data_IF_476599303755
#
_entry.id   IF_476599303755
#
_cell.length_a   1.000
_cell.length_b   1.000
_cell.length_c   1.000
_cell.angle_alpha   90.00
_cell.angle_beta   90.00
_cell.angle_gamma   90.00
#
_symmetry.space_group_name_H-M   'P 1'
#
loop_
_entity.id
_entity.type
_entity.pdbx_description
1 polymer ?
#
# COMPACT_ATOMS: atom_id res chain seq x y z
N UNK A 1 -28.07 -20.80 7.33
CA UNK A 1 -26.58 -20.82 8.10
C UNK A 1 -25.71 -21.03 7.86
N UNK A 2 -24.93 -19.64 7.90
CA UNK A 2 -23.44 -19.80 7.21
C UNK A 2 -22.53 -20.22 8.12
N UNK A 3 -21.87 -21.64 7.95
CA UNK A 3 -20.95 -21.98 8.64
C UNK A 3 -19.99 -21.15 8.26
N UNK A 4 -19.40 -20.52 10.14
CA UNK A 4 -18.36 -19.65 10.15
C UNK A 4 -17.33 -19.42 9.02
N UNK A 5 -17.08 -18.38 8.02
CA UNK A 5 -16.31 -18.19 6.91
C UNK A 5 -15.61 -17.82 8.69
N UNK A 6 -14.69 -17.94 8.53
CA UNK A 6 -13.71 -17.12 9.88
C UNK A 6 -13.24 -16.25 8.81
N UNK A 7 -13.51 -14.92 9.42
CA UNK A 7 -12.75 -13.61 8.76
C UNK A 7 -11.22 -14.02 8.72
N UNK A 8 -10.87 -14.42 10.26
CA UNK A 8 -9.50 -15.26 10.15
C UNK A 8 -9.08 -15.72 9.21
N UNK A 9 -9.27 -16.38 8.49
CA UNK A 9 -9.48 -17.27 7.50
C UNK A 9 -9.37 -16.80 5.97
N UNK A 10 -10.21 -15.34 5.86
CA UNK A 10 -9.84 -14.74 4.97
C UNK A 10 -8.61 -13.72 4.64
N UNK A 11 -8.20 -13.51 6.47
CA UNK A 11 -7.36 -12.46 6.41
C UNK A 11 -6.32 -13.62 6.16
N UNK A 12 -6.23 -14.45 6.54
CA UNK A 12 -4.47 -15.67 6.38
C UNK A 12 -4.43 -15.95 5.18
N UNK A 13 -5.54 -16.11 4.15
CA UNK A 13 -5.71 -16.12 2.88
C UNK A 13 -4.80 -14.98 1.95
N UNK A 14 -5.27 -13.72 2.60
CA UNK A 14 -4.78 -12.68 1.83
C UNK A 14 -3.49 -12.32 2.30
N UNK A 15 -3.26 -12.50 2.91
CA UNK A 15 -1.44 -12.68 3.68
C UNK A 15 -0.56 -13.67 2.58
N UNK A 16 -1.19 -14.98 2.11
CA UNK A 16 -0.60 -15.28 1.63
C UNK A 16 -0.10 -14.77 0.14
N UNK A 17 -1.03 -13.70 -0.49
CA UNK A 17 -1.06 -13.09 -1.73
C UNK A 17 0.44 -12.06 -1.61
N UNK A 18 0.51 -11.18 0.04
CA UNK A 18 1.62 -10.52 0.11
C UNK A 18 2.83 -11.74 -0.07
N UNK A 19 3.46 -12.90 0.53
CA UNK A 19 4.45 -13.77 0.99
C UNK A 19 4.44 -14.22 -1.18
N UNK A 20 3.94 -14.16 -2.16
CA UNK A 20 3.76 -14.67 -2.96
C UNK A 20 4.40 -13.54 -4.18
N UNK A 21 3.78 -12.28 -4.20
CA UNK A 21 3.67 -10.98 -4.04
C UNK A 21 5.24 -10.87 -3.99
N UNK A 22 6.00 -10.68 -2.72
CA UNK A 22 7.38 -10.70 -2.28
C UNK A 22 8.40 -11.40 -2.98
N UNK A 23 7.58 -12.99 -2.68
CA UNK A 23 9.17 -13.56 -3.99
C UNK A 23 9.25 -13.79 -5.07
N UNK A 24 7.76 -13.22 -6.04
CA UNK A 24 8.16 -12.92 -7.31
C UNK A 24 8.63 -11.60 -7.66
N UNK A 25 8.77 -10.99 -6.56
CA UNK A 25 9.25 -9.60 -6.88
C UNK A 25 10.84 -9.40 -6.42
N UNK A 26 11.47 -10.35 -5.42
CA UNK A 26 13.10 -10.29 -5.15
C UNK A 26 13.81 -9.91 -6.00
N UNK A 27 13.76 -10.34 -7.46
CA UNK A 27 14.71 -10.20 -7.90
C UNK A 27 15.52 -8.94 -8.00
N UNK A 28 13.98 -8.17 -8.72
CA UNK A 28 14.03 -6.63 -8.69
C UNK A 28 14.33 -5.80 -8.06
N UNK A 29 13.54 -6.52 -6.80
CA UNK A 29 13.75 -5.73 -5.26
C UNK A 29 15.50 -5.53 -5.22
N UNK A 30 16.35 -6.89 -5.06
CA UNK A 30 17.52 -6.79 -5.17
C UNK A 30 18.22 -6.15 -6.06
N UNK A 31 17.83 -6.24 -7.33
CA UNK A 31 18.38 -5.28 -8.46
C UNK A 31 18.41 -3.68 -8.03
N UNK A 32 17.08 -3.13 -7.58
CA UNK A 32 16.94 -2.00 -7.00
C UNK A 32 17.32 -1.42 -5.73
N UNK A 33 17.70 -2.30 -4.64
CA UNK A 33 18.54 -2.57 -4.13
C UNK A 33 16.66 -1.86 -2.62
N UNK A 34 16.23 -2.49 -2.94
CA UNK A 34 14.79 -1.97 -2.55
C UNK A 34 14.39 -3.28 -1.26
N UNK A 35 13.73 -2.48 0.23
CA UNK A 35 13.15 -3.31 0.94
C UNK A 35 11.62 -3.23 0.25
N UNK A 36 10.57 -4.19 0.46
CA UNK A 36 8.95 -4.28 0.52
C UNK A 36 8.85 -2.99 0.90
N UNK A 37 8.75 -2.73 2.26
CA UNK A 37 8.14 -1.36 2.88
C UNK A 37 8.76 0.49 1.63
N UNK A 38 9.63 0.17 0.47
CA UNK A 38 10.23 1.39 0.07
C UNK A 38 9.56 1.01 -1.41
N UNK A 39 8.78 0.14 -1.93
CA UNK A 39 8.14 -0.23 -2.81
C UNK A 39 7.24 0.30 -2.70
N UNK A 40 6.05 -0.19 -1.50
CA UNK A 40 4.72 0.05 -0.94
C UNK A 40 4.75 1.44 -1.08
N UNK A 41 6.01 2.33 -0.46
CA UNK A 41 6.05 3.94 -0.57
C UNK A 41 6.06 4.45 -1.75
N UNK A 42 6.87 3.94 -2.79
CA UNK A 42 7.01 4.27 -3.89
C UNK A 42 5.48 4.42 -4.92
N UNK A 43 4.90 3.10 -5.14
CA UNK A 43 3.85 2.68 -5.87
C UNK A 43 2.45 3.94 -5.21
N UNK A 44 2.80 3.89 -3.79
CA UNK A 44 1.38 4.48 -3.20
C UNK A 44 1.50 6.35 -3.74
N UNK A 45 2.75 6.76 -3.26
CA UNK A 45 3.16 8.12 -4.03
C UNK A 45 2.77 8.42 -5.81
N UNK A 46 3.33 7.11 -6.68
CA UNK A 46 2.84 7.29 -7.76
C UNK A 46 1.34 7.38 -8.16
N UNK A 47 0.76 6.70 -7.00
CA UNK A 47 -0.82 6.76 -7.42
C UNK A 47 -1.68 7.52 -6.58
N UNK A 48 -1.15 8.49 -5.94
CA UNK A 48 -1.56 9.33 -5.68
C UNK A 48 -0.39 10.69 -4.86
N UNK A 49 -1.20 11.66 -5.76
CA UNK A 49 -0.46 13.01 -5.57
C UNK A 49 -0.35 14.09 -4.54
N UNK A 50 -1.68 13.77 -3.82
CA UNK A 50 -2.37 14.84 -3.05
C UNK A 50 -1.83 14.05 -1.90
N UNK A 51 -1.79 12.78 -1.33
CA UNK A 51 -0.97 11.98 -0.15
C UNK A 51 -0.42 11.64 -0.20
N UNK A 52 0.69 12.58 1.07
CA UNK A 52 2.14 12.70 0.40
C UNK A 52 2.91 12.86 1.95
N UNK A 53 2.48 13.12 2.58
CA UNK A 53 3.22 12.81 4.09
C UNK A 53 3.23 11.55 4.77
N UNK A 54 4.23 11.57 5.45
CA UNK A 54 4.38 10.44 6.64
C UNK A 54 3.65 9.78 7.40
N UNK A 55 2.68 10.61 7.88
CA UNK A 55 1.74 10.28 8.61
C UNK A 55 0.63 10.00 7.68
N UNK A 56 0.16 10.14 7.06
CA UNK A 56 -0.41 9.72 5.71
C UNK A 56 -0.32 8.46 5.11
N UNK A 57 1.02 8.36 4.68
CA UNK A 57 1.90 7.12 4.81
C UNK A 57 1.63 5.62 5.11
N UNK A 58 1.67 6.31 6.61
CA UNK A 58 1.97 5.13 7.83
C UNK A 58 -0.03 5.27 7.84
N UNK A 59 -1.02 5.42 7.39
CA UNK A 59 -1.81 5.34 8.19
C UNK A 59 -2.46 4.11 6.78
N UNK A 60 -2.15 4.70 5.20
CA UNK A 60 -2.83 4.49 4.13
C UNK A 60 -1.96 3.01 3.66
N UNK A 61 -0.68 2.93 4.36
CA UNK A 61 -0.13 1.52 3.62
C UNK A 61 -0.69 0.91 5.03
N UNK A 62 -0.69 0.69 6.35
CA UNK A 62 -1.03 -0.25 7.51
C UNK A 62 0.20 -0.40 7.73
N UNK A 63 1.61 0.29 7.87
CA UNK A 63 2.94 -0.34 8.25
C UNK A 63 3.27 1.03 9.68
N UNK A 64 4.39 0.32 10.36
CA UNK A 64 4.32 1.48 11.55
C UNK A 64 4.81 2.40 11.29
N UNK A 65 5.14 3.51 12.04
CA UNK A 65 6.01 4.72 11.22
C UNK A 65 7.22 5.08 11.84
N UNK A 66 8.03 4.00 12.27
CA UNK A 66 9.17 3.24 12.42
C UNK A 66 9.71 2.80 10.67
N UNK A 67 8.61 2.10 10.21
CA UNK A 67 9.12 1.53 8.74
C UNK A 67 8.84 2.70 8.03
N UNK A 68 8.06 3.45 7.65
CA UNK A 68 7.92 4.44 7.06
C UNK A 68 8.77 4.93 6.90
N UNK A 69 9.40 6.03 8.16
CA UNK A 69 10.65 6.99 8.42
C UNK A 69 12.02 5.99 7.95
N UNK A 70 12.26 5.01 8.09
CA UNK A 70 13.31 4.36 7.42
C UNK A 70 13.06 4.49 5.81
N UNK A 71 11.95 3.76 5.64
CA UNK A 71 12.08 3.87 3.83
C UNK A 71 11.96 5.36 3.26
N UNK A 72 11.21 6.21 3.52
CA UNK A 72 11.57 7.27 3.03
C UNK A 72 13.06 7.80 3.74
N UNK A 73 14.10 7.86 4.69
CA UNK A 73 14.78 8.39 4.88
C UNK A 73 15.67 7.70 3.64
N UNK A 74 15.67 6.21 3.21
CA UNK A 74 16.36 5.62 2.43
C UNK A 74 15.92 5.74 0.99
N UNK A 75 14.68 5.82 0.57
CA UNK A 75 14.50 6.84 -0.46
C UNK A 75 14.94 8.23 -1.00
N UNK A 76 14.95 8.88 0.21
CA UNK A 76 15.68 9.74 -0.02
C UNK A 76 17.30 9.59 -0.75
N UNK A 77 18.15 8.61 0.00
CA UNK A 77 19.39 8.58 0.05
C UNK A 77 19.88 7.85 -1.57
N UNK A 78 18.98 7.15 -1.93
CA UNK A 78 18.69 6.95 -3.58
C UNK A 78 18.65 7.57 -4.03
N UNK A 79 18.24 9.09 -4.29
CA UNK A 79 17.32 10.24 -4.60
C UNK A 79 15.94 9.26 -5.57
N UNK A 80 15.18 8.81 -5.30
CA UNK A 80 13.90 8.29 -5.37
C UNK A 80 12.69 8.86 -5.11
N UNK A 81 12.97 9.92 -4.15
CA UNK A 81 12.35 11.22 -3.91
C UNK A 81 12.60 12.13 -3.15
N UNK A 82 12.25 13.03 -2.92
CA UNK A 82 12.82 14.64 -2.59
C UNK A 82 11.38 14.96 -1.66
N UNK A 83 11.61 15.63 -0.87
CA UNK A 83 11.08 16.48 0.16
C UNK A 83 10.60 17.97 0.04
N UNK A 84 9.52 18.41 0.37
CA UNK A 84 9.51 20.07 0.10
C UNK A 84 8.23 19.92 1.33
N UNK A 85 8.92 21.23 2.13
CA UNK A 85 8.47 22.11 3.39
C UNK A 85 7.01 22.30 3.03
N UNK A 86 6.01 22.45 3.58
CA UNK A 86 4.44 22.98 3.44
C UNK A 86 5.01 24.50 3.84
N UNK A 87 4.22 25.15 2.84
CA UNK A 87 4.17 26.47 3.18
C UNK A 87 3.41 27.46 4.20
N UNK A 88 2.71 26.97 4.60
CA UNK A 88 1.37 27.64 5.22
C UNK A 88 1.98 27.09 6.89
N UNK A 89 2.63 25.31 7.45
CA UNK A 89 3.26 24.92 8.24
C UNK A 89 4.42 23.80 7.79
N UNK A 90 5.66 24.63 8.19
CA UNK A 90 6.82 24.33 8.21
C UNK A 90 7.65 22.72 8.97
N UNK A 91 6.17 22.33 9.77
CA UNK A 91 6.60 20.97 10.32
C UNK A 91 5.87 19.94 9.59
N UNK A 92 5.45 20.75 8.20
CA UNK A 92 4.43 19.11 7.40
C UNK A 92 5.55 19.72 6.16
N UNK A 93 5.94 18.24 5.96
CA UNK A 93 7.10 17.75 4.56
C UNK A 93 6.34 16.70 3.87
N UNK A 94 6.34 17.40 2.44
CA UNK A 94 5.61 16.45 1.28
C UNK A 94 6.86 15.64 0.58
N UNK A 95 6.68 14.81 -0.09
CA UNK A 95 7.53 13.55 -0.56
C UNK A 95 6.89 13.80 -1.99
N UNK A 96 8.01 13.72 -2.89
CA UNK A 96 7.43 13.74 -4.21
C UNK A 96 8.61 12.61 -4.70
N UNK A 97 8.21 12.11 -5.63
CA UNK A 97 9.15 11.10 -6.57
C UNK A 97 9.73 12.01 -7.77
N UNK A 98 11.20 11.35 -7.88
CA UNK A 98 12.34 12.09 -8.78
C UNK A 98 11.80 11.44 -10.03
N UNK A 99 12.33 12.36 -11.16
CA UNK A 99 12.88 11.23 -12.66
C UNK A 99 13.15 9.98 -12.36
N UNK A 100 14.07 9.77 -11.88
CA UNK A 100 15.20 8.56 -11.26
C UNK A 100 14.00 7.15 -10.96
N UNK A 101 13.00 7.84 -10.08
CA UNK A 101 11.93 7.04 -9.58
C UNK A 101 10.59 6.46 -10.70
N UNK A 102 10.46 7.51 -11.65
CA UNK A 102 9.46 7.26 -12.67
C UNK A 102 9.94 5.41 -13.64
N UNK A 103 11.09 5.45 -13.86
CA UNK A 103 12.03 4.14 -14.64
C UNK A 103 11.61 3.02 -13.62
N UNK A 104 11.87 3.13 -12.21
CA UNK A 104 11.69 1.49 -11.17
C UNK A 104 10.27 1.48 -10.99
N UNK A 105 9.54 2.63 -10.85
CA UNK A 105 8.23 2.11 -10.93
C UNK A 105 7.47 1.72 -11.98
N UNK A 106 7.53 1.97 -13.23
CA UNK A 106 7.48 1.33 -14.51
C UNK A 106 7.61 0.03 -14.50
N UNK A 107 8.80 -0.56 -13.63
CA UNK A 107 9.31 -1.88 -13.74
C UNK A 107 9.26 -3.13 -12.64
N UNK A 108 8.32 -2.07 -11.43
CA UNK A 108 7.66 -2.73 -10.55
C UNK A 108 6.19 -3.12 -10.94
N UNK A 109 5.53 -2.25 -11.34
CA UNK A 109 4.45 -2.01 -11.63
C UNK A 109 3.98 -3.12 -12.87
N UNK A 110 4.58 -3.03 -13.88
CA UNK A 110 5.06 -4.28 -15.04
C UNK A 110 4.86 -5.39 -14.16
N UNK A 111 5.86 -5.82 -13.31
CA UNK A 111 5.88 -7.46 -12.70
C UNK A 111 4.80 -7.65 -11.38
N UNK A 112 4.59 -6.26 -11.35
CA UNK A 112 3.06 -6.50 -10.04
C UNK A 112 1.83 -7.28 -11.10
N UNK A 113 1.60 -6.13 -12.56
CA UNK A 113 0.45 -6.79 -13.62
C UNK A 113 0.69 -8.25 -13.97
N UNK A 114 2.25 -8.94 -13.78
CA UNK A 114 2.83 -10.34 -14.73
C UNK A 114 1.82 -11.05 -13.28
N UNK A 115 2.71 -10.64 -12.33
CA UNK A 115 2.03 -11.32 -10.68
C UNK A 115 0.58 -11.96 -10.51
N UNK A 116 -0.18 -10.24 -10.90
CA UNK A 116 -1.86 -10.51 -10.73
C UNK A 116 -2.13 -11.53 -12.06
N UNK A 117 -1.60 -11.35 -13.46
CA UNK A 117 -2.22 -12.10 -14.22
C UNK A 117 -2.73 -13.29 -14.01
N UNK A 118 -1.13 -14.32 -13.57
CA UNK A 118 -0.50 -15.28 -12.49
C UNK A 118 -2.19 -15.69 -11.69
N UNK A 119 -2.11 -14.81 -10.73
CA UNK A 119 -2.97 -15.00 -9.40
C UNK A 119 -4.67 -15.48 -9.83
N UNK A 120 -5.05 -14.61 -11.31
CA UNK A 120 -5.88 -14.70 -11.36
C UNK A 120 -6.62 -15.30 -12.88
N UNK A 121 -5.44 -16.25 -12.77
CA UNK A 121 -5.86 -17.04 -14.31
C UNK A 121 -7.26 -17.73 -14.24
N UNK A 122 -7.82 -18.03 -15.22
CA UNK A 122 -8.85 -18.74 -15.28
C UNK A 122 -10.16 -18.10 -14.25
N UNK A 123 -9.87 -17.07 -13.67
CA UNK A 123 -11.02 -16.34 -13.07
C UNK A 123 -12.02 -15.23 -13.58
N UNK A 124 -13.00 -15.55 -13.87
CA UNK A 124 -13.73 -14.26 -14.80
C UNK A 124 -13.96 -13.14 -13.99
N UNK A 125 -13.59 -12.14 -15.12
CA UNK A 125 -13.69 -10.91 -14.58
C UNK A 125 -14.84 -10.17 -13.25
N UNK A 126 -15.88 -10.89 -13.93
CA UNK A 126 -17.43 -10.82 -13.24
C UNK A 126 -17.15 -10.95 -11.86
N UNK A 127 -16.25 -12.31 -11.21
CA UNK A 127 -16.08 -12.57 -9.97
C UNK A 127 -14.97 -11.98 -9.13
N UNK A 128 -13.96 -11.22 -10.00
CA UNK A 128 -13.23 -9.93 -9.67
C UNK A 128 -13.77 -9.11 -8.93
N UNK A 129 -15.03 -8.54 -10.01
CA UNK A 129 -15.49 -7.17 -9.37
C UNK A 129 -16.19 -7.44 -8.22
N UNK A 130 -17.04 -8.88 -8.07
CA UNK A 130 -17.91 -8.90 -6.72
C UNK A 130 -16.89 -9.05 -5.70
N UNK A 131 -16.09 -9.39 -6.22
CA UNK A 131 -14.59 -9.53 -5.05
C UNK A 131 -14.75 -8.12 -4.26
N UNK A 132 -13.65 -7.30 -5.53
CA UNK A 132 -13.66 -5.85 -4.79
C UNK A 132 -14.73 -5.21 -4.63
N UNK A 133 -16.19 -5.40 -4.94
CA UNK A 133 -17.51 -4.39 -4.61
C UNK A 133 -17.67 -5.08 -2.93
N UNK A 134 -17.03 -6.46 -2.34
CA UNK A 134 -17.30 -7.13 -0.95
C UNK A 134 -16.34 -6.62 -0.46
N UNK A 135 -15.65 -6.59 -0.75
CA UNK A 135 -14.14 -5.62 0.19
C UNK A 135 -14.76 -4.30 0.50
N UNK A 136 -14.53 -3.04 -0.32
CA UNK A 136 -15.04 -1.95 -0.57
C UNK A 136 -16.44 -2.04 0.53
N UNK A 137 -17.10 -2.74 0.79
CA UNK A 137 -18.48 -2.79 1.49
C UNK A 137 -18.25 -2.79 2.68
N UNK A 138 -16.97 -3.76 3.00
CA UNK A 138 -16.15 -4.48 4.37
C UNK A 138 -15.44 -3.11 4.99
N UNK A 139 -14.60 -2.70 4.13
CA UNK A 139 -14.13 -1.46 5.07
C UNK A 139 -15.22 -0.51 5.26
N UNK A 140 -15.99 -0.04 4.48
CA UNK A 140 -16.84 0.95 4.54
C UNK A 140 -17.62 0.64 5.75
N UNK A 141 -18.00 -0.43 6.17
CA UNK A 141 -18.67 -1.14 7.61
C UNK A 141 -17.48 -0.80 8.85
N UNK A 142 -15.99 -1.28 8.71
CA UNK A 142 -15.34 -1.18 9.55
C UNK A 142 -14.80 -0.09 9.54
N UNK A 143 -14.85 1.18 8.59
CA UNK A 143 -14.54 3.02 9.10
C UNK A 143 -16.00 3.54 10.15
N UNK A 144 -17.25 2.89 9.21
CA UNK A 144 -18.02 3.09 10.63
C UNK A 144 -18.41 2.32 11.77
N UNK A 145 -17.94 1.60 12.30
CA UNK A 145 -17.40 0.72 13.46
C UNK A 145 -16.52 1.94 13.83
N UNK A 146 -15.38 2.21 13.49
CA UNK A 146 -14.56 3.00 14.10
C UNK A 146 -15.13 4.53 14.56
N UNK A 147 -15.51 4.87 13.57
CA UNK A 147 -16.54 6.38 14.02
C UNK A 147 -17.57 6.26 15.16
N UNK A 148 -18.07 5.36 15.35
CA UNK A 148 -18.87 5.06 16.20
C UNK A 148 -18.00 4.86 17.80
N UNK A 149 -17.39 4.36 17.48
CA UNK A 149 -16.76 3.91 18.80
C UNK A 149 -15.63 4.83 19.62
N UNK A 150 -15.23 6.15 18.39
CA UNK A 150 -14.73 7.09 18.60
C UNK A 150 -15.58 8.16 19.50
N UNK A 151 -16.67 8.56 19.26
CA UNK A 151 -17.67 9.29 19.43
C UNK A 151 -18.71 8.56 20.88
N UNK A 152 -18.07 7.35 20.92
CA UNK A 152 -18.49 6.61 22.50
C UNK A 152 -17.31 6.75 23.43
N UNK A 153 -16.39 6.98 23.06
CA UNK A 153 -15.02 7.43 24.09
C UNK A 153 -14.94 8.85 24.75
N UNK A 154 -15.91 10.00 23.54
CA UNK A 154 -15.41 11.26 23.79
C UNK A 154 -16.80 12.01 24.92
N UNK A 155 -17.60 10.94 25.01
CA UNK A 155 -18.74 11.09 26.89
C UNK A 155 -18.37 10.26 27.97
#
# INVERSE_FOLDING_TARGET
MLKHTNLETLVKRCAAFRKVYARISAPELKHYQLSPSEVDILIFLSNNRTINTAKELSAFLVISKGLVARGIKSLLLKGYVYIETDNSDRRIQHLFLTEAAQEVIQVLLKKRSEVEAHILKGIPQEHINIVLQTFDRINANIENIIETNEHTLEE
#
